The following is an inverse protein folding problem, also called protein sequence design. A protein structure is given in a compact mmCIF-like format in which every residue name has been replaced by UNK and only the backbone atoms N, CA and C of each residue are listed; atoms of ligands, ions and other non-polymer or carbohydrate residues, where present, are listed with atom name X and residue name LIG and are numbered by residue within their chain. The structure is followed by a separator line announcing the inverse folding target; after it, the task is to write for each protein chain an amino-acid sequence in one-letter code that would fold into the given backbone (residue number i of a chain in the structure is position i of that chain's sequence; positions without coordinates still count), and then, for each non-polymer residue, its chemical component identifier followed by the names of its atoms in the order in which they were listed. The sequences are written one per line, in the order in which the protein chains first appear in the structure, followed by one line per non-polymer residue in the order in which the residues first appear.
data_IF_684014144834
#
_entry.id   IF_684014144834
#
_cell.length_a   1.000
_cell.length_b   1.000
_cell.length_c   1.000
_cell.angle_alpha   90.00
_cell.angle_beta   90.00
_cell.angle_gamma   90.00
#
_symmetry.space_group_name_H-M   'P 1'
#
loop_
_entity.id
_entity.type
_entity.pdbx_description
1 polymer ?
#
# COMPACT_ATOMS: atom_id res chain seq x y z
N UNK A 1 -25.40 10.75 0.34
CA UNK A 1 -23.67 11.29 1.30
C UNK A 1 -22.89 10.55 -0.04
N UNK A 2 -22.12 11.94 -0.76
CA UNK A 2 -21.30 11.87 -1.19
C UNK A 2 -19.81 11.18 -0.93
N UNK A 3 -19.12 10.05 -0.78
CA UNK A 3 -18.31 9.87 -0.23
C UNK A 3 -16.85 10.27 -0.98
N UNK A 4 -16.87 10.78 -2.11
CA UNK A 4 -16.13 11.14 -2.15
C UNK A 4 -16.00 12.43 -1.90
N UNK A 5 -16.74 13.60 -1.71
CA UNK A 5 -16.85 14.66 -1.04
C UNK A 5 -16.36 14.68 0.47
N UNK A 6 -16.49 13.52 0.77
CA UNK A 6 -16.03 13.18 2.79
C UNK A 6 -14.74 12.98 2.38
N UNK A 7 -14.15 12.41 1.18
CA UNK A 7 -12.91 11.94 1.55
C UNK A 7 -12.01 13.52 1.46
N UNK A 8 -12.47 14.28 0.22
CA UNK A 8 -11.76 15.30 0.01
C UNK A 8 -11.84 16.43 1.32
N UNK A 9 -12.99 16.59 2.14
CA UNK A 9 -12.98 17.31 3.56
C UNK A 9 -12.31 16.67 4.75
N UNK A 10 -11.98 14.89 4.48
CA UNK A 10 -11.08 14.82 5.72
C UNK A 10 -9.64 14.66 5.34
N UNK A 11 -9.25 15.18 4.16
CA UNK A 11 -8.27 15.34 3.36
C UNK A 11 -7.82 16.83 4.15
N UNK A 12 -8.84 17.85 3.78
CA UNK A 12 -8.23 19.00 4.40
C UNK A 12 -8.40 19.09 5.96
N UNK A 13 -8.96 18.37 6.75
CA UNK A 13 -8.62 18.27 8.18
C UNK A 13 -6.88 18.33 9.04
N UNK A 14 -5.79 18.34 7.68
CA UNK A 14 -4.91 18.53 8.38
C UNK A 14 -4.06 19.15 9.28
N UNK A 15 -5.18 19.03 10.64
CA UNK A 15 -4.46 19.31 12.01
C UNK A 15 -4.42 17.58 12.17
N UNK A 16 -3.72 16.83 11.85
CA UNK A 16 -3.36 15.68 12.32
C UNK A 16 -2.50 16.31 13.23
N UNK A 17 -2.74 15.98 14.46
CA UNK A 17 -1.30 16.06 15.33
C UNK A 17 -0.61 15.25 14.99
N UNK A 18 1.03 15.90 14.81
CA UNK A 18 1.92 15.32 14.27
C UNK A 18 1.97 14.02 14.75
N UNK A 19 2.12 12.76 14.07
CA UNK A 19 2.23 11.38 14.62
C UNK A 19 1.56 11.32 16.15
N UNK A 20 0.07 11.76 15.85
CA UNK A 20 -1.30 11.26 16.55
C UNK A 20 -1.72 10.06 15.62
N UNK A 21 -1.12 8.49 16.08
CA UNK A 21 -1.83 7.56 15.62
C UNK A 21 -2.88 6.78 16.27
N UNK A 22 -3.13 6.94 17.14
CA UNK A 22 -4.31 6.85 18.12
C UNK A 22 -6.09 6.50 17.21
N UNK A 23 -5.97 7.27 16.46
CA UNK A 23 -7.14 7.30 15.74
C UNK A 23 -7.14 6.29 14.47
N UNK A 24 -5.87 5.84 13.88
CA UNK A 24 -5.60 4.65 13.05
C UNK A 24 -5.59 3.60 14.08
N UNK A 25 -5.52 3.28 14.90
CA UNK A 25 -5.24 2.10 15.71
C UNK A 25 -6.61 2.10 16.36
N UNK A 26 -7.45 2.82 16.57
CA UNK A 26 -8.94 2.26 17.24
C UNK A 26 -9.49 2.21 15.80
N UNK A 27 -9.27 2.55 14.68
CA UNK A 27 -9.87 2.19 13.41
C UNK A 27 -9.55 1.12 12.91
N UNK A 28 -8.22 0.20 12.75
CA UNK A 28 -7.84 -0.99 12.66
C UNK A 28 -8.38 -2.27 13.72
N UNK A 29 -8.75 -1.67 15.26
CA UNK A 29 -8.99 -2.67 15.84
C UNK A 29 -10.75 -2.52 15.52
N UNK A 30 -11.54 -1.47 15.47
CA UNK A 30 -12.96 -1.49 15.17
C UNK A 30 -13.00 -1.87 13.88
N UNK A 31 -12.44 -1.83 12.81
CA UNK A 31 -12.67 -2.96 11.43
C UNK A 31 -12.32 -4.21 12.21
N UNK A 32 -11.41 -4.66 12.95
CA UNK A 32 -11.10 -6.70 12.85
C UNK A 32 -11.76 -7.02 14.01
N UNK A 33 -12.72 -6.22 14.20
CA UNK A 33 -14.01 -6.51 15.75
C UNK A 33 -15.34 -6.79 15.01
N UNK A 34 -15.29 -5.97 13.90
CA UNK A 34 -16.46 -5.72 13.04
C UNK A 34 -16.45 -6.89 12.14
N UNK A 35 -18.01 -7.48 11.57
CA UNK A 35 -17.77 -8.69 10.62
C UNK A 35 -17.70 -8.32 9.11
N UNK A 36 -16.32 -8.71 8.82
CA UNK A 36 -16.17 -8.04 7.36
C UNK A 36 -17.44 -9.23 6.30
N UNK A 37 -17.93 -8.54 5.47
CA UNK A 37 -19.44 -9.48 4.70
C UNK A 37 -18.86 -8.94 3.08
N UNK A 38 -17.97 -8.19 3.18
CA UNK A 38 -17.31 -7.84 1.53
C UNK A 38 -16.53 -9.03 0.87
N UNK A 39 -17.72 -9.32 -0.53
CA UNK A 39 -17.32 -10.04 -1.39
C UNK A 39 -16.37 -9.81 -2.27
N UNK A 40 -15.77 -10.52 -3.35
CA UNK A 40 -14.71 -10.18 -4.97
C UNK A 40 -15.99 -9.49 -5.42
N UNK A 41 -16.95 -10.54 -5.99
CA UNK A 41 -17.93 -9.90 -6.83
C UNK A 41 -19.03 -8.91 -6.62
N UNK A 42 -18.93 -8.53 -5.76
CA UNK A 42 -19.18 -6.75 -5.44
C UNK A 42 -18.51 -5.52 -5.41
N UNK A 43 -17.22 -5.99 -5.23
CA UNK A 43 -16.04 -5.07 -5.45
C UNK A 43 -15.79 -5.22 -6.61
N UNK A 44 -15.88 -6.29 -7.57
CA UNK A 44 -16.29 -6.38 -8.98
C UNK A 44 -16.94 -6.05 -9.75
N UNK A 45 -17.84 -5.31 -9.93
CA UNK A 45 -19.26 -5.09 -10.37
C UNK A 45 -18.31 -3.76 -10.19
N UNK A 46 -18.00 -2.71 -8.71
CA UNK A 46 -17.96 -1.43 -8.90
C UNK A 46 -17.40 -0.99 -9.41
N UNK A 47 -15.81 -1.60 -9.46
CA UNK A 47 -14.45 -1.27 -9.80
C UNK A 47 -14.85 -1.02 -11.97
N UNK A 48 -15.24 -2.21 -12.55
CA UNK A 48 -15.59 -1.96 -13.63
C UNK A 48 -16.42 -1.07 -14.34
N UNK A 49 -17.59 -0.32 -13.37
CA UNK A 49 -18.44 0.92 -13.40
C UNK A 49 -17.51 2.22 -13.66
N UNK A 50 -16.20 2.00 -12.96
CA UNK A 50 -15.53 3.11 -12.61
C UNK A 50 -14.39 3.29 -13.93
N UNK A 51 -14.12 1.64 -14.70
CA UNK A 51 -13.67 1.03 -15.70
C UNK A 51 -14.13 1.92 -17.04
N UNK A 52 -15.60 1.45 -16.98
CA UNK A 52 -17.06 2.08 -17.75
C UNK A 52 -16.77 3.97 -17.78
N UNK A 53 -16.83 4.09 -16.69
CA UNK A 53 -17.10 5.91 -16.42
C UNK A 53 -15.60 6.68 -16.81
N UNK A 54 -14.49 5.57 -16.30
CA UNK A 54 -13.42 6.86 -16.47
C UNK A 54 -12.27 5.72 -17.23
N UNK A 55 -12.49 6.01 -18.76
CA UNK A 55 -11.80 5.07 -19.32
C UNK A 55 -10.40 6.15 -20.19
N UNK A 56 -10.57 7.39 -19.63
CA UNK A 56 -9.84 8.38 -19.97
C UNK A 56 -8.61 8.23 -19.12
N UNK A 57 -8.93 8.43 -17.97
CA UNK A 57 -8.53 8.86 -16.53
C UNK A 57 -7.54 7.45 -16.43
N UNK A 58 -8.12 6.14 -16.85
CA UNK A 58 -7.30 4.54 -16.60
C UNK A 58 -6.19 4.41 -17.63
N UNK A 59 -6.49 5.03 -18.88
CA UNK A 59 -5.34 4.70 -19.21
C UNK A 59 -4.06 6.04 -19.77
N UNK A 60 -4.09 6.68 -18.55
CA UNK A 60 -3.16 8.11 -18.50
C UNK A 60 -2.05 7.66 -17.36
N UNK A 61 -1.07 7.73 -18.13
CA UNK A 61 -0.05 6.64 -17.24
C UNK A 61 0.52 8.56 -15.97
N UNK A 62 0.45 7.84 -14.61
CA UNK A 62 0.95 8.53 -13.49
C UNK A 62 2.31 8.13 -13.22
N UNK A 63 3.07 9.44 -12.72
CA UNK A 63 4.50 8.94 -12.05
C UNK A 63 3.89 8.96 -10.26
N UNK A 64 3.87 7.83 -10.16
CA UNK A 64 3.66 7.58 -8.29
C UNK A 64 4.77 7.74 -7.83
N UNK A 65 5.47 8.27 -8.00
CA UNK A 65 6.39 8.41 -7.17
C UNK A 65 7.08 9.93 -7.41
N UNK A 66 6.45 10.38 -7.73
CA UNK A 66 5.94 12.02 -7.48
C UNK A 66 5.32 12.53 -6.65
N UNK A 67 5.51 13.88 -6.36
CA UNK A 67 5.34 14.37 -5.04
C UNK A 67 3.53 14.35 -5.17
N UNK A 68 2.52 13.56 -4.27
CA UNK A 68 1.22 14.04 -4.46
C UNK A 68 0.18 15.01 -5.48
N UNK A 69 1.04 15.95 -4.67
CA UNK A 69 0.19 17.71 -4.67
C UNK A 69 0.33 18.06 -5.94
N UNK A 70 1.22 17.82 -7.15
CA UNK A 70 1.57 17.68 -8.62
C UNK A 70 1.04 16.56 -9.07
N UNK A 71 0.17 15.98 -8.85
CA UNK A 71 -0.69 14.90 -10.07
C UNK A 71 -2.20 15.64 -9.81
N UNK A 72 -2.63 14.82 -11.42
CA UNK A 72 -4.06 15.06 -11.39
C UNK A 72 -4.79 14.36 -10.70
N UNK A 73 -5.77 14.88 -9.52
CA UNK A 73 -6.55 14.46 -8.72
C UNK A 73 -7.64 13.21 -9.23
N UNK A 74 -8.06 13.75 -10.68
CA UNK A 74 -9.45 13.02 -11.23
C UNK A 74 -8.20 11.75 -11.90
N UNK A 75 -7.69 11.80 -12.20
CA UNK A 75 -6.46 10.56 -12.72
C UNK A 75 -6.29 9.46 -11.11
N UNK A 76 -5.88 10.39 -10.49
CA UNK A 76 -5.14 9.37 -9.44
C UNK A 76 -6.59 8.73 -8.83
N UNK A 77 -7.83 9.47 -8.56
CA UNK A 77 -8.79 9.62 -8.32
C UNK A 77 -8.99 8.22 -8.75
N UNK A 78 -9.54 7.93 -9.75
CA UNK A 78 -10.20 6.92 -10.57
C UNK A 78 -9.06 5.57 -10.95
N UNK A 79 -7.40 5.74 -10.68
CA UNK A 79 -7.16 4.82 -10.19
C UNK A 79 -7.18 4.17 -8.50
N UNK A 80 -6.72 5.27 -7.72
CA UNK A 80 -7.27 5.04 -6.20
C UNK A 80 -8.87 3.74 -6.09
N UNK A 81 -10.20 4.90 -6.61
CA UNK A 81 -10.71 3.57 -6.53
C UNK A 81 -10.60 2.46 -6.97
N UNK A 82 -10.26 2.24 -8.28
CA UNK A 82 -9.94 1.00 -8.62
C UNK A 82 -9.06 0.12 -7.38
N UNK A 83 -8.39 0.63 -7.08
CA UNK A 83 -7.11 -0.23 -6.28
C UNK A 83 -7.77 -0.20 -4.94
N UNK A 84 -8.65 0.39 -4.48
CA UNK A 84 -9.26 0.53 -3.41
C UNK A 84 -10.41 -0.53 -3.03
N UNK A 85 -11.04 -0.88 -4.10
CA UNK A 85 -12.06 -1.81 -4.38
C UNK A 85 -11.76 -3.13 -4.42
N UNK A 86 -10.41 -3.08 -5.38
CA UNK A 86 -9.21 -4.51 -5.37
C UNK A 86 -8.76 -4.67 -4.51
N UNK A 87 -8.01 -4.20 -4.06
CA UNK A 87 -7.38 -4.71 -2.95
C UNK A 87 -7.87 -4.06 -1.38
N UNK A 88 -9.20 -3.84 -1.27
CA UNK A 88 -9.98 -3.89 0.09
C UNK A 88 -9.75 -4.70 0.97
N UNK A 89 -10.65 -6.08 0.03
CA UNK A 89 -10.40 -7.46 0.88
C UNK A 89 -9.19 -8.01 1.62
N UNK A 90 -8.07 -8.26 0.66
CA UNK A 90 -7.00 -8.48 1.14
C UNK A 90 -6.40 -7.27 2.06
N UNK A 91 -6.33 -6.14 1.73
CA UNK A 91 -5.93 -5.33 3.04
C UNK A 91 -6.78 -5.60 4.39
N UNK A 92 -7.96 -5.33 4.35
CA UNK A 92 -8.70 -5.68 5.38
C UNK A 92 -8.14 -7.66 6.32
N UNK A 93 -8.43 -8.47 5.52
CA UNK A 93 -7.44 -9.52 6.00
C UNK A 93 -6.16 -9.61 6.43
N UNK A 94 -5.17 -9.08 5.66
CA UNK A 94 -4.11 -8.44 6.29
C UNK A 94 -4.15 -7.86 7.69
N UNK A 95 -4.75 -6.40 7.38
CA UNK A 95 -4.59 -5.69 8.94
C UNK A 95 -4.90 -6.65 10.18
N UNK A 96 -6.23 -7.46 9.62
CA UNK A 96 -6.43 -8.14 11.06
C UNK A 96 -5.35 -9.46 11.37
N UNK A 97 -4.27 -9.85 10.59
CA UNK A 97 -3.89 -11.06 11.15
C UNK A 97 -2.82 -10.32 12.18
N UNK A 98 -2.94 -11.33 13.59
CA UNK A 98 -2.10 -11.42 14.86
C UNK A 98 -0.53 -11.85 14.61
N UNK A 99 0.35 -10.75 15.16
CA UNK A 99 1.61 -11.60 15.37
C UNK A 99 2.02 -12.45 16.26
N UNK A 100 2.91 -12.81 16.61
CA UNK A 100 3.19 -13.95 17.76
C UNK A 100 3.30 -13.48 18.75
N UNK A 101 3.21 -11.72 18.86
CA UNK A 101 2.65 -11.14 20.29
C UNK A 101 1.63 -10.70 20.54
N UNK A 102 0.61 -11.02 19.11
CA UNK A 102 -1.01 -10.63 19.17
C UNK A 102 -1.16 -9.39 19.15
N UNK A 103 -0.65 -8.57 18.83
CA UNK A 103 -0.90 -6.86 17.85
C UNK A 103 -0.97 -7.16 16.50
N UNK A 104 -2.04 -6.42 15.99
CA UNK A 104 -2.89 -6.68 15.04
C UNK A 104 -1.48 -5.82 14.40
N UNK A 105 -1.54 -6.74 12.37
CA UNK A 105 -0.54 -6.14 11.60
C UNK A 105 -0.57 -5.21 11.35
N UNK A 106 -2.06 -4.54 10.92
CA UNK A 106 -2.06 -2.84 10.57
C UNK A 106 -1.65 -2.08 11.53
N UNK A 107 -1.56 -2.41 13.05
CA UNK A 107 -0.22 -1.68 13.73
C UNK A 107 0.65 -2.39 14.07
N UNK A 108 1.52 -3.16 13.72
CA UNK A 108 2.36 -2.99 14.41
C UNK A 108 3.51 -2.80 12.74
N UNK A 109 2.61 -2.51 11.62
CA UNK A 109 3.36 -2.27 10.79
C UNK A 109 3.51 -1.03 10.40
N UNK A 110 3.12 0.22 10.92
CA UNK A 110 2.89 1.25 11.03
C UNK A 110 4.21 2.19 11.89
N UNK A 111 4.52 1.25 12.84
CA UNK A 111 5.16 2.01 14.38
C UNK A 111 6.79 2.17 13.72
N UNK A 112 7.03 1.05 12.52
CA UNK A 112 8.65 1.65 12.53
C UNK A 112 8.91 2.89 11.08
N UNK A 113 8.02 2.69 10.51
CA UNK A 113 7.92 4.29 9.66
C UNK A 113 7.65 5.10 10.21
N UNK A 114 6.59 5.53 11.08
CA UNK A 114 6.13 6.12 11.99
C UNK A 114 7.40 7.02 12.98
N UNK A 115 8.37 5.79 13.61
CA UNK A 115 9.62 6.00 14.15
C UNK A 115 10.73 7.10 12.99
N UNK A 116 10.56 6.28 11.81
CA UNK A 116 11.61 6.84 10.77
C UNK A 116 11.20 8.17 10.49
N UNK A 117 9.92 8.65 10.28
CA UNK A 117 8.99 9.29 9.59
C UNK A 117 9.44 10.95 10.87
N UNK A 118 9.46 10.26 12.17
CA UNK A 118 9.62 11.17 13.51
C UNK A 118 11.20 11.70 13.45
N UNK A 119 11.95 10.73 13.20
CA UNK A 119 13.15 11.39 13.29
C UNK A 119 13.81 11.88 11.79
N UNK A 120 13.11 11.89 10.79
CA UNK A 120 13.26 12.77 9.26
C UNK A 120 12.78 13.95 9.18
N UNK A 121 11.38 14.29 10.38
CA UNK A 121 10.70 14.94 9.91
C UNK A 121 9.87 15.92 11.20
N UNK A 122 10.60 16.00 11.73
CA UNK A 122 10.20 15.89 13.34
C UNK A 122 8.88 17.26 13.13
N UNK A 123 8.86 18.57 12.73
CA UNK A 123 7.61 19.19 12.03
C UNK A 123 6.85 18.00 11.88
N UNK A 124 6.79 17.47 11.37
CA UNK A 124 5.13 15.69 10.80
C UNK A 124 4.65 16.68 9.80
N UNK A 125 5.07 17.55 8.79
CA UNK A 125 4.61 18.44 7.64
C UNK A 125 5.10 17.26 6.48
N UNK A 126 4.50 16.23 5.55
CA UNK A 126 5.19 15.52 4.67
C UNK A 126 3.80 14.96 3.95
N UNK A 127 4.47 14.59 2.97
CA UNK A 127 3.52 14.15 1.78
C UNK A 127 4.14 13.07 1.28
N UNK A 128 3.36 11.50 1.98
CA UNK A 128 4.33 10.00 1.01
C UNK A 128 3.99 9.94 -0.65
N UNK A 129 4.82 9.73 -1.27
CA UNK A 129 4.57 9.55 -2.57
C UNK A 129 3.11 8.37 -2.72
N UNK A 130 2.88 7.99 -3.84
CA UNK A 130 1.75 7.00 -3.67
C UNK A 130 2.12 5.60 -3.61
N UNK A 131 3.22 5.11 -4.29
CA UNK A 131 4.06 4.20 -4.35
C UNK A 131 4.78 3.96 -3.05
N UNK A 132 4.61 4.90 -2.05
CA UNK A 132 5.43 4.53 -0.97
C UNK A 132 6.78 4.58 -1.00
N UNK A 133 7.47 4.91 -1.89
CA UNK A 133 9.07 5.15 -2.38
C UNK A 133 9.65 6.24 -1.55
N UNK A 134 8.45 7.04 -1.65
CA UNK A 134 9.69 8.55 -1.30
C UNK A 134 8.64 9.47 0.02
N UNK A 135 8.77 10.55 0.48
CA UNK A 135 8.13 11.46 1.29
C UNK A 135 8.47 12.68 0.81
N UNK A 136 7.77 13.62 0.75
CA UNK A 136 8.35 15.00 0.33
C UNK A 136 7.56 15.91 1.23
N UNK A 137 8.85 17.13 1.54
CA UNK A 137 8.48 18.51 2.85
C UNK A 137 7.73 19.15 2.35
N UNK A 138 7.52 19.66 2.91
CA UNK A 138 6.85 21.21 2.84
C UNK A 138 7.70 22.04 1.11
N UNK A 139 8.64 21.89 1.40
CA UNK A 139 10.00 22.71 1.16
C UNK A 139 10.08 22.10 -0.59
N UNK A 140 9.14 20.66 -0.58
CA UNK A 140 9.79 19.76 -1.72
C UNK A 140 10.86 18.93 -1.97
N UNK A 141 11.65 19.14 -0.46
CA UNK A 141 12.59 17.87 -0.57
C UNK A 141 12.30 16.80 -0.47
N UNK A 142 13.05 15.87 -1.78
CA UNK A 142 12.37 14.06 -1.39
C UNK A 142 13.65 13.33 -0.48
N UNK A 143 12.70 12.72 0.10
CA UNK A 143 13.36 11.77 1.07
C UNK A 143 13.18 10.11 0.47
N UNK A 144 13.93 9.04 0.33
CA UNK A 144 13.85 8.07 -0.06
C UNK A 144 13.16 7.02 1.19
N UNK A 145 12.17 6.71 1.57
CA UNK A 145 11.95 5.58 2.33
C UNK A 145 12.96 4.31 2.40
N UNK A 146 13.48 4.14 3.45
CA UNK A 146 14.21 2.36 3.51
C UNK A 146 12.97 1.54 3.62
N UNK A 147 13.15 0.29 2.29
CA UNK A 147 12.44 -0.18 2.18
C UNK A 147 12.23 -1.56 2.97
N UNK A 148 13.29 -1.65 3.84
CA UNK A 148 13.11 -2.85 5.06
C UNK A 148 12.09 -1.80 5.95
N UNK A 149 12.02 -0.96 6.02
CA UNK A 149 10.36 -0.75 7.09
C UNK A 149 9.06 -0.79 6.35
N UNK A 150 9.10 -1.10 5.03
CA UNK A 150 7.96 -1.69 4.82
C UNK A 150 7.59 -2.99 3.85
N UNK A 151 8.70 -3.63 3.82
CA UNK A 151 8.83 -4.90 3.04
C UNK A 151 9.43 -6.42 4.03
N UNK A 152 9.83 -6.01 5.03
CA UNK A 152 10.32 -6.29 6.68
C UNK A 152 9.83 -7.08 7.36
N UNK A 153 9.46 -8.00 7.99
CA UNK A 153 9.09 -7.95 9.32
C UNK A 153 7.97 -9.29 9.64
N UNK A 154 7.37 -9.72 10.65
CA UNK A 154 6.37 -10.84 10.75
C UNK A 154 5.26 -10.81 9.73
N UNK A 155 4.33 -9.81 10.18
CA UNK A 155 3.76 -8.97 9.33
C UNK A 155 3.75 -8.65 7.72
N UNK A 156 4.82 -8.08 7.45
CA UNK A 156 4.74 -8.04 5.93
C UNK A 156 5.16 -9.69 5.26
N UNK A 157 5.95 -10.42 6.09
CA UNK A 157 5.78 -12.10 5.38
C UNK A 157 4.65 -12.40 5.52
N UNK A 158 3.59 -11.96 6.13
CA UNK A 158 1.94 -12.58 6.28
C UNK A 158 1.47 -12.03 5.25
N UNK A 159 1.87 -10.73 5.25
CA UNK A 159 1.31 -9.81 3.99
C UNK A 159 1.00 -10.54 2.70
N UNK A 160 2.68 -10.76 2.29
CA UNK A 160 3.36 -11.15 1.17
C UNK A 160 2.36 -12.04 0.31
N UNK A 161 1.74 -13.21 1.70
CA UNK A 161 1.14 -14.20 1.33
C UNK A 161 0.12 -14.30 0.63
N UNK A 162 -0.63 -13.49 1.37
CA UNK A 162 -2.13 -12.73 1.03
C UNK A 162 -2.10 -11.93 -0.44
N UNK A 163 -1.27 -11.35 -0.66
CA UNK A 163 -1.16 -10.05 -1.81
C UNK A 163 -1.33 -10.91 -2.93
N UNK A 164 0.45 -11.92 -3.13
CA UNK A 164 1.00 -12.88 -4.37
C UNK A 164 -0.35 -13.86 -4.62
N UNK A 165 -1.10 -14.08 -3.36
CA UNK A 165 -2.03 -15.01 -4.73
C UNK A 165 -3.45 -14.36 -5.07
N UNK A 166 -3.37 -13.01 -4.70
CA UNK A 166 -4.95 -12.32 -4.64
C UNK A 166 -5.26 -12.40 -6.44
N UNK A 167 -3.84 -11.61 -6.70
CA UNK A 167 -3.86 -11.71 -8.44
C UNK A 167 -4.14 -12.52 -9.28
N UNK A 168 -3.88 -13.88 -8.99
CA UNK A 168 -3.72 -14.82 -9.23
C UNK A 168 -5.10 -15.65 -9.93
N UNK A 169 -5.65 -15.53 -8.32
CA UNK A 169 -7.32 -15.72 -8.29
C UNK A 169 -8.08 -14.43 -9.08
N UNK A 170 -7.71 -13.50 -8.98
CA UNK A 170 -8.72 -12.29 -9.47
C UNK A 170 -7.38 -11.04 -10.06
N UNK A 171 -7.54 -11.75 -11.26
CA UNK A 171 -6.71 -10.84 -12.39
C UNK A 171 -7.02 -9.35 -12.55
N UNK A 172 -6.49 -8.18 -12.31
CA UNK A 172 -6.52 -7.09 -13.01
C UNK A 172 -6.27 -6.87 -14.96
N UNK A 173 -7.09 -6.24 -15.60
CA UNK A 173 -7.08 -5.75 -16.94
C UNK A 173 -5.14 -5.17 -16.77
N UNK A 174 -4.52 -5.89 -17.90
CA UNK A 174 -2.81 -5.60 -18.43
C UNK A 174 -2.57 -4.22 -17.94
N UNK A 175 -3.35 -3.12 -18.87
CA UNK A 175 -3.13 -2.12 -18.90
C UNK A 175 -3.16 -1.26 -17.54
N UNK A 176 -4.58 -1.50 -16.98
CA UNK A 176 -4.18 -1.29 -15.05
C UNK A 176 -2.70 -1.51 -14.56
N UNK A 177 -2.58 -3.24 -14.82
CA UNK A 177 -1.55 -3.23 -14.04
C UNK A 177 -0.14 -2.27 -14.35
N UNK A 178 0.02 -2.43 -15.74
CA UNK A 178 0.67 -1.50 -16.31
C UNK A 178 1.17 -0.13 -15.92
N UNK A 179 0.18 0.63 -15.73
CA UNK A 179 0.31 1.87 -15.51
C UNK A 179 0.23 2.29 -13.80
N UNK A 180 -0.41 1.04 -12.71
CA UNK A 180 0.01 1.61 -11.49
C UNK A 180 1.37 0.92 -10.93
N UNK A 181 1.80 -0.47 -11.56
CA UNK A 181 2.65 -1.39 -10.76
C UNK A 181 3.57 -1.54 -11.88
N UNK A 182 3.79 -0.77 -13.13
CA UNK A 182 4.43 -1.47 -14.28
C UNK A 182 4.34 -2.94 -14.85
N UNK A 183 4.29 -4.10 -13.33
CA UNK A 183 4.19 -5.58 -14.15
C UNK A 183 4.00 -6.04 -12.58
N UNK A 184 2.93 -6.87 -12.22
CA UNK A 184 3.03 -8.15 -10.90
C UNK A 184 4.46 -8.29 -10.64
N UNK A 185 5.23 -8.36 -11.21
CA UNK A 185 7.05 -8.93 -11.24
C UNK A 185 7.54 -7.59 -10.04
N UNK A 186 6.92 -6.57 -10.70
CA UNK A 186 7.33 -5.08 -9.69
C UNK A 186 6.49 -4.79 -8.65
N UNK A 187 5.30 -5.29 -8.58
CA UNK A 187 4.75 -5.24 -7.30
C UNK A 187 4.96 -6.57 -6.48
N UNK A 188 5.06 -7.56 -6.77
CA UNK A 188 6.01 -9.00 -6.02
C UNK A 188 7.05 -8.97 -5.48
N UNK A 189 7.89 -8.21 -5.78
CA UNK A 189 9.47 -7.66 -5.51
C UNK A 189 8.96 -6.56 -4.45
N UNK A 190 8.19 -6.03 -4.52
CA UNK A 190 7.99 -4.96 -3.19
C UNK A 190 7.92 -5.66 -1.68
N UNK A 191 7.23 -6.47 -2.09
CA UNK A 191 7.03 -7.53 -0.63
C UNK A 191 8.08 -8.39 0.07
N UNK A 192 9.08 -8.04 -1.29
CA UNK A 192 10.62 -8.85 -0.38
C UNK A 192 11.35 -8.36 0.10
N UNK A 193 11.63 -8.88 1.37
CA UNK A 193 12.91 -8.15 2.18
C UNK A 193 14.21 -7.84 1.67
N UNK A 194 14.58 -6.89 1.53
CA UNK A 194 15.91 -6.59 0.78
C UNK A 194 16.98 -8.11 1.05
N UNK A 195 17.20 -7.61 2.68
CA UNK A 195 18.19 -8.92 3.30
C UNK A 195 18.01 -10.22 3.14
N UNK A 196 16.57 -10.68 2.57
CA UNK A 196 16.83 -12.26 2.07
C UNK A 196 17.22 -12.62 0.69
N UNK A 197 17.74 -11.46 -0.08
CA UNK A 197 18.13 -11.65 -1.10
C UNK A 197 19.98 -12.19 -0.77
N UNK A 198 20.64 -12.24 0.01
CA UNK A 198 21.45 -12.30 0.35
C UNK A 198 21.33 -13.77 0.93
N UNK A 199 20.94 -14.33 1.58
CA UNK A 199 20.21 -15.68 1.42
C UNK A 199 19.99 -16.55 0.68
N UNK A 200 19.09 -16.46 -0.43
CA UNK A 200 18.65 -16.56 -1.65
C UNK A 200 20.02 -16.86 -2.51
N UNK A 201 21.28 -15.77 -2.64
CA UNK A 201 22.23 -15.91 -3.63
C UNK A 201 23.29 -16.86 -2.91
N UNK A 202 23.55 -16.88 -1.47
CA UNK A 202 24.03 -17.90 -0.65
C UNK A 202 23.20 -19.47 -1.36
N UNK A 203 22.16 -19.75 -0.82
CA UNK A 203 21.64 -20.84 -1.29
C UNK A 203 21.57 -21.62 -2.51
N UNK A 204 21.64 -20.39 -3.38
CA UNK A 204 21.89 -20.69 -5.15
C UNK A 204 23.41 -21.05 -5.39
N UNK A 205 24.12 -20.48 -5.05
CA UNK A 205 25.85 -20.95 -4.59
C UNK A 205 26.09 -21.90 -4.03
N UNK A 206 25.53 -22.47 -2.64
CA UNK A 206 25.28 -24.18 -2.08
C UNK A 206 24.98 -24.69 -3.36
N UNK A 207 23.75 -24.99 -3.66
CA UNK A 207 22.76 -25.45 -4.76
C UNK A 207 24.02 -26.19 -5.95
N UNK A 208 24.75 -24.90 -6.49
CA UNK A 208 25.38 -25.82 -7.74
C UNK A 208 26.88 -25.67 -7.31
N UNK A 209 27.48 -25.89 -5.40
CA UNK A 209 28.83 -26.67 -5.58
C UNK A 209 28.23 -28.06 -5.04
N UNK A 210 27.12 -28.26 -5.13
CA UNK A 210 27.24 -29.84 -4.71
C UNK A 210 26.83 -30.97 -6.04
N UNK A 211 27.34 -30.68 -7.36
CA UNK A 211 27.56 -31.37 -8.34
C UNK A 211 28.79 -31.32 -8.80
N UNK A 212 29.73 -32.17 -8.38
CA UNK A 212 30.43 -32.48 -8.97
C UNK A 212 31.37 -33.77 -7.60
#
# INVERSE_FOLDING_TARGET
MNIIEDYGNVAEHNHLVPYNVTPYYEAVKETCDEKFSCNYDEAESLWKKVEEKCPNELTTKVDWSADPSTLDRTVTGAYATVIFYYFGIPDHNFMCLKTSNGELCGIETTKPFIKWLKEKIPEGKFRPSYDHKYVYREDGTRIEIPRELISCGECQQKMAKTYKYWPVNHPLPDYIVKNIFGSWDHFNNYFTCPNDNSKIKLKRRFSRRNIN
#
